data_IF_777307022988
#
_entry.id   IF_777307022988
#
_cell.length_a   1.000
_cell.length_b   1.000
_cell.length_c   1.000
_cell.angle_alpha   90.00
_cell.angle_beta   90.00
_cell.angle_gamma   90.00
#
_symmetry.space_group_name_H-M   'P 1'
#
loop_
_entity.id
_entity.type
_entity.pdbx_description
1 polymer ?
#
# COMPACT_ATOMS: atom_id res chain seq x y z
N UNK A 1 -13.72 18.09 9.50
CA UNK A 1 -13.88 16.56 9.40
C UNK A 1 -15.21 16.08 9.36
N UNK A 2 -15.00 15.53 8.10
CA UNK A 2 -15.95 14.77 7.51
C UNK A 2 -16.12 13.10 8.82
N UNK A 3 -16.91 12.78 8.92
CA UNK A 3 -17.54 11.67 9.52
C UNK A 3 -17.65 10.77 8.85
N UNK A 4 -16.44 10.03 8.47
CA UNK A 4 -16.78 8.40 8.12
C UNK A 4 -18.25 7.64 8.34
N UNK A 5 -18.77 7.80 7.36
CA UNK A 5 -20.23 7.15 7.66
C UNK A 5 -19.87 5.57 7.54
N UNK A 6 -19.46 5.01 8.67
CA UNK A 6 -19.33 3.57 8.55
C UNK A 6 -20.66 2.92 8.92
N UNK A 7 -20.83 2.50 7.49
CA UNK A 7 -21.84 1.28 7.24
C UNK A 7 -22.63 1.18 6.28
N UNK A 8 -22.82 2.40 5.59
CA UNK A 8 -22.89 2.66 4.56
C UNK A 8 -22.89 1.62 2.46
N UNK A 9 -21.45 1.41 3.05
CA UNK A 9 -20.60 0.20 2.01
C UNK A 9 -19.97 -0.80 2.77
N UNK A 10 -20.36 -1.93 2.51
CA UNK A 10 -20.07 -3.16 2.85
C UNK A 10 -19.18 -3.87 1.52
N UNK A 11 -18.11 -5.02 1.98
CA UNK A 11 -17.54 -5.47 0.94
C UNK A 11 -17.54 -7.19 0.93
N UNK A 12 -18.06 -7.80 0.68
CA UNK A 12 -18.51 -9.39 0.94
C UNK A 12 -17.76 -10.00 -0.48
N UNK A 13 -16.18 -10.54 0.25
CA UNK A 13 -15.58 -11.70 -0.98
C UNK A 13 -16.13 -13.20 -0.79
N UNK A 14 -16.12 -14.27 -1.07
CA UNK A 14 -16.15 -15.09 -1.28
C UNK A 14 -15.05 -16.07 -1.26
N UNK A 15 -15.00 -17.09 -0.50
CA UNK A 15 -13.37 -18.03 -0.78
C UNK A 15 -12.05 -17.59 0.10
N UNK A 16 -11.39 -18.31 0.45
CA UNK A 16 -9.81 -17.90 0.79
C UNK A 16 -9.18 -16.66 0.07
N UNK A 17 -9.11 -15.57 0.96
CA UNK A 17 -8.35 -14.47 0.54
C UNK A 17 -7.43 -14.62 0.46
N UNK A 18 -6.37 -15.38 -0.40
CA UNK A 18 -5.16 -15.49 -0.91
C UNK A 18 -4.78 -14.78 -1.63
N UNK A 19 -3.72 -14.08 -1.73
CA UNK A 19 -3.18 -13.37 -2.86
C UNK A 19 -3.21 -13.90 -4.25
N UNK A 20 -3.37 -13.56 -5.03
CA UNK A 20 -3.27 -13.84 -6.85
C UNK A 20 -4.42 -14.69 -7.05
N UNK A 21 -5.22 -15.32 -5.74
CA UNK A 21 -6.63 -15.89 -6.15
C UNK A 21 -7.63 -14.97 -6.59
N UNK A 22 -8.72 -15.73 -7.21
CA UNK A 22 -9.86 -14.69 -8.13
C UNK A 22 -11.26 -15.56 -7.39
N UNK A 23 -11.41 -14.20 -6.63
CA UNK A 23 -13.18 -14.52 -6.38
C UNK A 23 -14.04 -13.80 -6.49
N UNK A 24 -15.35 -14.27 -6.48
CA UNK A 24 -16.33 -13.40 -6.19
C UNK A 24 -16.65 -12.25 -5.42
N UNK A 25 -16.47 -10.97 -5.60
CA UNK A 25 -16.58 -10.25 -4.97
C UNK A 25 -18.17 -8.89 -5.31
N UNK A 26 -18.38 -8.60 -4.19
CA UNK A 26 -19.48 -7.73 -4.19
C UNK A 26 -19.47 -6.58 -3.05
N UNK A 27 -19.69 -5.56 -3.42
CA UNK A 27 -19.79 -4.05 -3.09
C UNK A 27 -21.05 -4.08 -2.32
N UNK A 28 -21.91 -3.50 -1.23
CA UNK A 28 -23.80 -3.31 -0.92
C UNK A 28 -22.89 -2.07 -0.90
N UNK A 29 -23.70 -0.61 -1.51
CA UNK A 29 -24.13 0.18 -0.92
C UNK A 29 -25.58 1.09 -0.74
N UNK A 30 -25.77 1.79 0.30
CA UNK A 30 -26.58 2.08 0.91
C UNK A 30 -26.89 3.99 0.69
N UNK A 31 -27.90 4.61 0.58
CA UNK A 31 -27.45 5.85 0.10
C UNK A 31 -27.68 6.91 1.22
N UNK A 32 -27.05 8.01 1.80
CA UNK A 32 -27.42 8.88 2.84
C UNK A 32 -29.14 8.96 3.01
N UNK A 33 -29.05 9.64 3.85
CA UNK A 33 -31.14 9.75 3.94
C UNK A 33 -32.06 10.55 3.27
N UNK A 34 -31.18 11.42 2.28
CA UNK A 34 -31.94 11.94 1.40
C UNK A 34 -31.60 11.04 -0.20
N UNK A 35 -31.70 10.11 0.19
CA UNK A 35 -31.27 8.89 -0.84
C UNK A 35 -30.57 9.73 -2.14
N UNK A 36 -30.68 8.55 -3.00
CA UNK A 36 -29.80 9.18 -4.35
C UNK A 36 -30.83 8.96 -5.17
N UNK A 37 -30.54 9.82 -6.71
CA UNK A 37 -31.67 10.49 -7.62
C UNK A 37 -31.05 10.46 -8.53
N UNK A 38 -31.85 10.19 -9.77
CA UNK A 38 -31.64 9.98 -11.02
C UNK A 38 -30.87 10.96 -11.24
N UNK A 39 -29.28 10.56 -12.20
CA UNK A 39 -27.99 11.42 -12.90
C UNK A 39 -27.18 11.31 -11.38
N UNK A 40 -27.40 10.85 -10.05
CA UNK A 40 -26.53 10.85 -9.08
C UNK A 40 -25.32 9.96 -9.15
N UNK A 41 -24.10 10.15 -9.01
CA UNK A 41 -23.21 9.25 -9.15
C UNK A 41 -22.32 8.30 -7.81
N UNK A 42 -21.68 7.76 -8.17
CA UNK A 42 -20.80 6.87 -7.46
C UNK A 42 -19.61 6.51 -7.99
N UNK A 43 -18.48 6.93 -7.68
CA UNK A 43 -16.90 6.55 -7.58
C UNK A 43 -16.34 5.20 -6.87
N UNK A 44 -16.16 4.69 -7.37
CA UNK A 44 -15.43 3.26 -6.20
C UNK A 44 -14.14 3.34 -6.78
N UNK A 45 -13.07 4.15 -5.84
CA UNK A 45 -11.66 3.80 -5.66
C UNK A 45 -10.93 2.32 -5.21
N UNK A 46 -10.11 1.78 -5.40
CA UNK A 46 -9.15 0.37 -5.13
C UNK A 46 -8.05 0.70 -5.76
N UNK A 47 -6.86 -0.27 -5.37
CA UNK A 47 -5.74 -0.60 -5.31
C UNK A 47 -5.54 -1.93 -5.41
N UNK A 48 -4.89 -2.60 -6.47
CA UNK A 48 -4.62 -3.67 -6.89
C UNK A 48 -2.98 -3.73 -7.23
N UNK A 49 -2.22 -2.64 -6.78
CA UNK A 49 -0.84 -3.07 -7.36
C UNK A 49 -0.20 -4.25 -7.57
N UNK A 50 -0.70 -4.80 -9.12
CA UNK A 50 -0.23 -5.97 -9.25
C UNK A 50 0.64 -6.18 -10.50
N UNK A 51 2.11 -5.92 -10.26
CA UNK A 51 2.66 -5.67 -11.19
C UNK A 51 2.89 -4.12 -12.39
N UNK A 52 3.35 -3.67 -12.90
CA UNK A 52 3.51 -2.39 -13.61
C UNK A 52 2.90 -2.53 -14.92
N UNK A 53 1.99 -1.49 -15.53
CA UNK A 53 1.24 -1.29 -16.86
C UNK A 53 0.31 -2.49 -17.20
N UNK A 54 0.01 -3.27 -16.31
CA UNK A 54 -1.14 -4.11 -16.76
C UNK A 54 -2.73 -3.45 -16.70
N UNK A 55 -3.23 -3.99 -18.12
CA UNK A 55 -4.75 -3.68 -17.44
C UNK A 55 -5.59 -4.16 -16.57
N UNK A 56 -6.49 -3.93 -15.87
CA UNK A 56 -7.00 -4.15 -14.41
C UNK A 56 -7.97 -4.16 -14.49
N UNK A 57 -9.20 -3.89 -15.48
CA UNK A 57 -10.23 -4.00 -15.49
C UNK A 57 -10.44 -5.08 -16.62
N UNK A 58 -11.42 -6.36 -16.55
CA UNK A 58 -12.05 -7.24 -17.60
C UNK A 58 -13.23 -6.66 -18.62
N UNK A 59 -12.02 -5.68 -19.14
CA UNK A 59 -13.35 -5.36 -20.30
C UNK A 59 -14.56 -4.45 -19.93
N UNK A 60 -15.07 -4.25 -21.00
CA UNK A 60 -16.51 -3.41 -20.50
C UNK A 60 -17.54 -4.21 -19.75
N UNK A 61 -17.56 -5.60 -19.22
CA UNK A 61 -18.43 -6.23 -19.03
C UNK A 61 -18.30 -6.85 -17.32
N UNK A 62 -17.32 -6.32 -16.61
CA UNK A 62 -16.36 -6.71 -15.88
C UNK A 62 -16.87 -6.01 -14.31
N UNK A 63 -18.02 -5.12 -14.39
CA UNK A 63 -19.25 -4.47 -13.65
C UNK A 63 -20.32 -4.49 -13.66
N UNK A 64 -21.54 -5.25 -12.51
CA UNK A 64 -22.78 -5.37 -13.19
C UNK A 64 -23.32 -4.70 -11.77
N UNK A 65 -24.79 -3.69 -11.79
CA UNK A 65 -25.02 -3.16 -10.73
C UNK A 65 -26.45 -3.74 -10.52
N UNK A 66 -27.31 -4.07 -9.74
CA UNK A 66 -28.40 -4.57 -9.60
C UNK A 66 -28.89 -3.61 -8.52
N UNK A 67 -30.19 -2.80 -8.50
CA UNK A 67 -30.79 -2.01 -7.60
C UNK A 67 -32.08 -2.49 -7.63
N UNK A 68 -33.67 -1.57 -7.00
CA UNK A 68 -34.99 -1.74 -6.94
C UNK A 68 -34.98 -1.90 -8.49
N UNK A 69 -36.27 -2.32 -8.43
CA UNK A 69 -36.85 -2.49 -9.93
C UNK A 69 -37.16 -1.25 -10.35
N UNK A 70 -37.38 -0.24 -9.84
CA UNK A 70 -37.82 0.83 -10.74
C UNK A 70 -36.96 1.90 -10.61
N UNK A 71 -35.14 1.42 -10.67
CA UNK A 71 -34.24 2.35 -10.94
C UNK A 71 -33.74 1.24 -11.83
N UNK A 72 -32.51 1.93 -12.43
CA UNK A 72 -31.38 1.99 -13.33
C UNK A 72 -30.73 2.37 -13.41
N UNK A 73 -28.96 1.68 -13.90
CA UNK A 73 -28.48 1.94 -13.22
C UNK A 73 -27.10 1.61 -14.48
N UNK A 74 -26.05 2.32 -14.95
CA UNK A 74 -24.62 2.38 -15.91
C UNK A 74 -23.56 2.22 -15.14
N UNK A 75 -22.77 1.57 -15.40
CA UNK A 75 -21.57 1.63 -14.82
C UNK A 75 -20.48 1.22 -15.87
N UNK A 76 -19.18 2.04 -15.41
CA UNK A 76 -18.06 1.49 -16.29
C UNK A 76 -16.92 1.98 -15.57
N UNK A 77 -15.79 0.77 -16.12
CA UNK A 77 -14.54 1.03 -15.90
C UNK A 77 -13.51 2.84 -16.23
N UNK A 78 -13.28 3.25 -14.98
CA UNK A 78 -12.86 4.23 -15.65
C UNK A 78 -11.15 4.26 -16.44
N UNK A 79 -11.36 4.72 -17.31
CA UNK A 79 -9.79 5.48 -18.02
C UNK A 79 -9.63 3.89 -18.47
N UNK A 80 -10.51 3.37 -19.36
CA UNK A 80 -10.43 1.57 -20.00
C UNK A 80 -9.22 1.12 -18.65
N UNK A 81 -9.34 0.96 -17.54
CA UNK A 81 -8.84 0.59 -16.46
C UNK A 81 -7.46 0.46 -16.45
N UNK A 82 -6.89 1.88 -17.00
CA UNK A 82 -5.91 2.34 -16.46
C UNK A 82 -5.72 3.16 -15.29
N UNK A 83 -4.44 3.53 -14.63
CA UNK A 83 -4.03 4.42 -13.37
C UNK A 83 -5.15 5.68 -12.90
N UNK A 84 -5.53 5.63 -11.92
CA UNK A 84 -6.03 7.01 -11.81
C UNK A 84 -5.73 7.31 -10.65
N UNK A 85 -5.14 8.33 -10.56
CA UNK A 85 -4.31 9.05 -9.80
C UNK A 85 -5.30 10.35 -9.36
N UNK A 86 -5.73 10.19 -8.10
CA UNK A 86 -6.60 11.25 -7.68
C UNK A 86 -6.12 11.96 -6.99
N UNK A 87 -5.97 13.27 -6.96
CA UNK A 87 -5.20 14.63 -6.43
C UNK A 87 -6.03 15.57 -5.22
N UNK A 88 -7.50 15.08 -5.26
CA UNK A 88 -8.18 15.95 -4.59
C UNK A 88 -9.41 15.32 -3.87
N UNK A 89 -9.39 13.72 -4.01
CA UNK A 89 -10.45 13.14 -3.09
C UNK A 89 -10.52 13.87 -1.50
N UNK A 90 -9.83 13.43 -1.02
CA UNK A 90 -9.19 13.58 0.18
C UNK A 90 -7.74 13.12 0.79
N UNK A 91 -7.32 14.15 1.32
CA UNK A 91 -5.96 13.71 1.73
C UNK A 91 -5.62 12.40 2.47
N UNK A 92 -6.40 12.27 3.77
CA UNK A 92 -6.62 11.21 4.21
C UNK A 92 -6.59 9.66 3.72
N UNK A 93 -7.10 9.90 2.17
CA UNK A 93 -7.56 9.12 0.77
C UNK A 93 -6.40 8.84 0.18
N UNK A 94 -6.01 7.31 0.48
CA UNK A 94 -4.86 6.98 -0.26
C UNK A 94 -4.51 7.35 -1.53
N UNK A 95 -3.78 7.72 -2.39
CA UNK A 95 -3.45 7.39 -4.02
C UNK A 95 -4.02 6.09 -4.48
N UNK A 96 -5.06 5.84 -5.20
CA UNK A 96 -5.96 4.69 -6.14
C UNK A 96 -5.08 5.01 -7.14
N UNK A 97 -5.41 3.71 -7.45
CA UNK A 97 -5.03 3.63 -8.92
C UNK A 97 -6.07 3.12 -10.00
N UNK A 98 -7.27 2.24 -9.67
CA UNK A 98 -8.12 2.10 -10.34
C UNK A 98 -9.77 2.48 -9.58
N UNK A 99 -10.29 2.74 -10.84
CA UNK A 99 -11.88 3.64 -10.14
C UNK A 99 -12.88 2.77 -11.32
N UNK A 100 -14.04 2.92 -10.23
CA UNK A 100 -14.92 2.81 -11.39
C UNK A 100 -16.41 3.75 -11.54
N UNK A 101 -16.91 4.16 -12.11
CA UNK A 101 -17.89 4.86 -11.99
C UNK A 101 -19.15 3.93 -12.70
N UNK A 102 -20.04 4.49 -11.43
CA UNK A 102 -21.76 3.88 -11.44
C UNK A 102 -22.22 4.40 -11.35
N UNK A 103 -23.58 4.99 -12.42
CA UNK A 103 -24.74 5.99 -12.69
C UNK A 103 -25.90 5.66 -12.28
N UNK A 104 -26.59 6.49 -11.46
CA UNK A 104 -28.37 6.13 -11.51
C UNK A 104 -28.15 6.72 -12.73
N UNK A 105 -29.20 6.17 -13.63
CA UNK A 105 -29.69 6.91 -14.88
C UNK A 105 -31.03 7.55 -15.14
N UNK A 106 -32.34 6.38 -13.94
CA UNK A 106 -33.14 6.35 -13.89
C UNK A 106 -33.97 6.03 -12.48
N UNK A 107 -34.97 6.62 -12.14
CA UNK A 107 -35.33 6.80 -10.60
C UNK A 107 -34.60 7.03 -9.44
N UNK A 108 -35.66 6.43 -8.01
CA UNK A 108 -34.74 7.18 -6.87
C UNK A 108 -34.18 6.24 -5.61
N UNK A 109 -33.04 6.10 -5.36
CA UNK A 109 -32.90 4.93 -3.74
C UNK A 109 -33.07 6.07 -2.92
N UNK A 110 -33.81 5.00 -2.19
CA UNK A 110 -34.33 5.79 -0.77
C UNK A 110 -33.37 5.42 0.40
N UNK A 111 -33.47 6.10 1.16
CA UNK A 111 -32.33 5.13 2.52
C UNK A 111 -32.57 3.81 3.08
N UNK A 112 -33.80 3.18 2.68
CA UNK A 112 -33.84 1.74 3.38
C UNK A 112 -33.28 0.81 2.14
N UNK A 113 -32.92 1.60 0.95
CA UNK A 113 -32.44 0.84 -0.45
C UNK A 113 -31.74 0.49 -0.47
N UNK A 114 -31.02 -0.61 -0.78
CA UNK A 114 -30.06 -0.38 -1.61
C UNK A 114 -29.29 -1.33 -3.19
N UNK A 115 -27.93 -1.06 -3.36
CA UNK A 115 -27.39 -1.99 -4.77
C UNK A 115 -26.37 -2.53 -4.38
N UNK A 116 -26.63 -3.50 -4.98
CA UNK A 116 -25.45 -4.65 -5.07
C UNK A 116 -24.46 -4.35 -6.46
N UNK A 117 -23.21 -4.27 -6.49
CA UNK A 117 -22.11 -3.77 -7.47
C UNK A 117 -21.32 -5.12 -7.33
N UNK A 118 -21.12 -5.87 -8.38
CA UNK A 118 -20.49 -6.57 -8.65
C UNK A 118 -19.28 -6.17 -9.50
N UNK A 119 -17.86 -6.78 -8.99
CA UNK A 119 -16.77 -6.68 -9.68
C UNK A 119 -16.06 -7.42 -9.74
N UNK A 120 -15.67 -7.71 -11.17
CA UNK A 120 -14.62 -8.59 -11.72
C UNK A 120 -13.08 -7.75 -12.69
N UNK A 121 -12.46 -8.60 -12.37
CA UNK A 121 -10.89 -8.05 -12.99
C UNK A 121 -10.32 -9.41 -13.48
N UNK A 122 -11.53 -10.38 -14.02
CA UNK A 122 -11.09 -11.52 -14.64
C UNK A 122 -12.37 -12.22 -15.47
N UNK A 123 -12.55 -13.18 -16.40
CA UNK A 123 -13.80 -13.71 -16.40
C UNK A 123 -14.21 -14.84 -15.10
N UNK A 124 -13.39 -15.08 -14.01
CA UNK A 124 -14.09 -15.84 -13.34
C UNK A 124 -14.36 -15.39 -11.46
N UNK A 125 -13.97 -13.60 -11.90
CA UNK A 125 -14.23 -12.84 -10.63
C UNK A 125 -13.51 -11.74 -10.48
N UNK A 126 -13.48 -11.32 -9.53
CA UNK A 126 -11.73 -10.45 -8.88
C UNK A 126 -10.55 -11.25 -8.13
N UNK A 127 -9.58 -10.43 -8.94
CA UNK A 127 -8.53 -10.85 -8.64
C UNK A 127 -7.51 -10.30 -7.60
N UNK A 128 -7.45 -11.24 -6.54
CA UNK A 128 -6.75 -10.23 -5.41
C UNK A 128 -5.55 -9.63 -5.65
N UNK A 129 -5.17 -8.58 -5.07
CA UNK A 129 -3.49 -8.42 -5.24
C UNK A 129 -2.94 -9.60 -4.44
N UNK A 130 -1.68 -9.14 -5.37
CA UNK A 130 -0.54 -10.31 -4.90
C UNK A 130 0.13 -10.04 -3.90
N UNK A 131 0.68 -8.91 -3.60
CA UNK A 131 0.75 -8.24 -2.02
C UNK A 131 -0.04 -8.91 -1.23
N UNK A 132 0.24 -9.45 -0.10
CA UNK A 132 -0.59 -9.39 1.09
C UNK A 132 -1.00 -8.14 1.95
N UNK A 133 -2.30 -7.86 2.32
CA UNK A 133 -2.77 -6.53 2.84
C UNK A 133 -3.48 -6.97 4.02
N UNK A 134 -3.19 -6.83 5.06
CA UNK A 134 -4.26 -6.89 6.52
C UNK A 134 -5.28 -6.33 5.92
N UNK A 135 -5.11 -5.00 5.99
CA UNK A 135 -6.81 -4.48 5.33
C UNK A 135 -6.73 -3.47 4.33
N UNK A 136 -7.11 -4.23 3.40
CA UNK A 136 -7.35 -4.30 1.75
C UNK A 136 -8.75 -3.41 1.63
N UNK A 137 -9.04 -2.33 0.94
CA UNK A 137 -10.44 -1.68 1.32
C UNK A 137 -10.88 -1.04 -0.04
N UNK A 138 -11.86 -1.02 -0.32
CA UNK A 138 -12.46 -0.17 -1.24
C UNK A 138 -12.97 1.55 -0.78
N UNK A 139 -12.63 2.48 -1.22
CA UNK A 139 -13.54 3.99 -1.34
C UNK A 139 -14.21 4.55 -2.16
N UNK A 140 -15.60 4.87 -1.84
CA UNK A 140 -16.44 5.66 -2.28
C UNK A 140 -16.52 6.96 -2.26
N UNK A 141 -16.04 7.35 -3.61
CA UNK A 141 -16.93 9.21 -3.31
C UNK A 141 -18.57 9.08 -3.67
N UNK A 142 -19.67 9.44 -2.47
CA UNK A 142 -21.28 9.63 -3.43
C UNK A 142 -21.11 11.08 -3.75
N UNK A 143 -21.89 11.20 -5.01
CA UNK A 143 -22.67 12.44 -5.54
C UNK A 143 -24.41 12.00 -5.42
N UNK A 144 -24.93 12.31 -4.52
CA UNK A 144 -26.48 12.01 -5.00
C UNK A 144 -27.36 12.55 -5.76
N UNK A 145 -26.95 13.71 -6.36
CA UNK A 145 -27.44 14.73 -6.76
C UNK A 145 -27.06 14.90 -8.44
N UNK A 146 -25.81 14.21 -8.51
CA UNK A 146 -25.13 14.48 -9.82
C UNK A 146 -24.53 15.78 -10.44
N UNK A 147 -24.27 16.52 -9.14
CA UNK A 147 -23.42 17.90 -9.80
C UNK A 147 -22.02 17.61 -9.66
N UNK A 148 -21.68 16.67 -9.15
CA UNK A 148 -19.74 16.18 -9.11
C UNK A 148 -19.43 15.76 -10.70
N UNK A 149 -18.79 16.57 -11.41
CA UNK A 149 -17.86 15.38 -12.27
C UNK A 149 -16.54 15.04 -12.39
N UNK A 150 -16.25 13.51 -12.72
CA UNK A 150 -14.85 13.81 -12.59
C UNK A 150 -14.01 13.86 -13.57
N UNK A 151 -12.71 14.90 -13.71
CA UNK A 151 -12.43 15.65 -14.59
C UNK A 151 -11.03 15.05 -14.99
N UNK A 152 -10.95 14.81 -15.99
CA UNK A 152 -9.58 14.03 -16.62
C UNK A 152 -8.82 14.88 -17.33
N UNK A 153 -7.63 15.49 -17.31
CA UNK A 153 -6.88 15.76 -18.22
C UNK A 153 -6.26 15.32 -18.67
N UNK A 154 -6.35 15.36 -20.67
CA UNK A 154 -5.54 14.85 -21.93
C UNK A 154 -4.88 14.05 -21.78
N UNK A 155 -3.44 15.06 -20.76
CA UNK A 155 -2.22 14.44 -20.47
C UNK A 155 -1.61 14.60 -18.99
N UNK A 156 -2.34 14.96 -18.69
CA UNK A 156 -1.80 14.40 -16.75
C UNK A 156 -2.11 13.42 -16.23
N UNK A 157 -1.72 12.75 -15.00
CA UNK A 157 -1.46 11.54 -14.34
C UNK A 157 -2.77 12.19 -13.42
N UNK A 158 -2.85 13.18 -13.06
CA UNK A 158 -3.55 13.38 -12.09
C UNK A 158 -5.22 13.83 -12.04
N UNK A 159 -6.21 13.18 -11.48
CA UNK A 159 -7.87 13.43 -11.76
C UNK A 159 -8.47 14.42 -10.52
N UNK A 160 -9.46 14.61 -10.72
CA UNK A 160 -9.92 15.81 -10.04
C UNK A 160 -11.61 16.13 -9.96
N UNK A 161 -12.08 16.27 -9.11
CA UNK A 161 -13.92 16.09 -8.88
C UNK A 161 -13.75 17.87 -9.30
N UNK A 162 -14.92 18.49 -10.00
CA UNK A 162 -15.55 19.34 -10.52
C UNK A 162 -17.12 19.47 -10.16
N UNK A 163 -17.30 20.84 -9.13
CA UNK A 163 -16.62 22.33 -8.65
C UNK A 163 -15.39 21.86 -7.89
N UNK A 164 -14.74 22.66 -8.33
CA UNK A 164 -13.05 21.97 -7.20
C UNK A 164 -13.42 22.63 -5.60
N UNK A 165 -14.50 23.14 -5.01
CA UNK A 165 -15.11 23.72 -4.29
C UNK A 165 -15.96 22.93 -3.34
N UNK A 166 -16.60 21.48 -4.14
CA UNK A 166 -17.59 21.34 -3.51
C UNK A 166 -16.79 20.17 -2.47
N UNK A 167 -17.79 20.22 -1.20
CA UNK A 167 -17.36 19.21 -0.23
C UNK A 167 -18.01 17.84 -0.75
N UNK A 168 -16.89 16.37 -0.46
CA UNK A 168 -16.55 15.52 -0.92
C UNK A 168 -17.61 14.38 0.26
N UNK A 169 -18.20 13.77 -0.35
CA UNK A 169 -18.68 12.58 0.67
C UNK A 169 -17.52 11.33 0.62
N UNK A 170 -17.07 10.76 0.88
CA UNK A 170 -16.38 9.73 0.90
C UNK A 170 -16.31 8.98 2.15
N UNK A 171 -16.84 7.88 1.50
CA UNK A 171 -17.19 6.28 2.18
C UNK A 171 -15.84 5.56 2.04
N UNK A 172 -15.44 4.66 3.27
CA UNK A 172 -15.14 3.32 3.48
C UNK A 172 -15.26 2.15 3.52
N UNK A 173 -15.25 1.14 2.91
CA UNK A 173 -15.19 0.01 3.20
C UNK A 173 -15.12 -0.73 4.00
N UNK A 174 -16.04 -1.78 5.21
CA UNK A 174 -14.93 -2.73 5.70
C UNK A 174 -14.09 -3.36 5.13
N UNK A 175 -12.79 -3.82 6.17
CA UNK A 175 -11.32 -4.47 5.69
C UNK A 175 -11.26 -5.83 5.26
N UNK A 176 -10.79 -6.12 3.99
CA UNK A 176 -10.70 -7.15 3.86
C UNK A 176 -9.03 -7.83 4.30
N UNK A 177 -8.96 -8.70 4.58
CA UNK A 177 -7.74 -9.54 4.82
C UNK A 177 -7.04 -10.51 3.87
N UNK A 178 -6.15 -10.16 2.92
CA UNK A 178 -5.54 -10.63 2.17
C UNK A 178 -4.35 -11.03 2.49
N UNK A 179 -3.88 -12.46 2.37
CA UNK A 179 -3.02 -13.14 3.48
C UNK A 179 -2.34 -13.84 2.15
N UNK A 180 -1.07 -14.00 2.66
CA UNK A 180 -0.20 -15.21 1.52
C UNK A 180 -0.66 -16.13 1.17
N UNK A 181 0.45 -16.35 -0.33
CA UNK A 181 0.28 -17.45 -0.47
C UNK A 181 1.17 -18.69 0.67
N UNK A 182 0.90 -20.22 -0.11
CA UNK A 182 1.50 -21.19 0.95
C UNK A 182 3.47 -20.80 0.53
N UNK A 183 4.06 -21.21 1.62
CA UNK A 183 5.62 -20.90 1.73
C UNK A 183 6.50 -21.27 0.49
N UNK A 184 7.17 -20.75 -0.12
CA UNK A 184 7.74 -21.41 -1.55
C UNK A 184 9.18 -20.85 -1.55
N UNK A 185 9.66 -19.46 -0.56
CA UNK A 185 10.88 -19.43 -0.86
C UNK A 185 11.71 -18.73 0.74
N UNK A 186 13.14 -18.73 1.12
CA UNK A 186 13.09 -17.90 1.91
C UNK A 186 14.50 -16.39 1.26
N UNK A 187 14.49 -15.62 2.68
CA UNK A 187 14.49 -14.34 2.51
C UNK A 187 15.96 -14.38 3.82
N UNK A 188 16.64 -14.65 3.25
CA UNK A 188 18.04 -14.82 4.38
C UNK A 188 18.99 -13.63 4.44
N UNK A 189 19.51 -13.10 5.62
CA UNK A 189 19.93 -11.55 5.43
C UNK A 189 21.01 -12.20 6.48
N UNK A 190 22.15 -11.95 6.35
CA UNK A 190 23.64 -11.80 7.51
C UNK A 190 24.61 -10.37 7.52
N UNK A 191 25.05 -10.23 8.71
CA UNK A 191 25.76 -9.03 8.70
C UNK A 191 27.11 -9.20 7.51
N UNK A 192 27.08 -8.10 6.59
CA UNK A 192 28.51 -8.37 5.80
C UNK A 192 29.74 -8.65 5.77
N UNK A 193 29.85 -8.14 7.76
CA UNK A 193 31.25 -8.26 8.20
C UNK A 193 30.82 -8.85 9.21
N UNK A 194 31.84 -10.01 9.65
CA UNK A 194 31.89 -10.38 11.33
C UNK A 194 33.67 -11.05 11.48
N UNK A 195 33.54 -10.97 13.20
CA UNK A 195 34.90 -11.13 13.33
C UNK A 195 35.03 -12.75 13.73
N UNK A 196 33.54 -13.77 12.96
CA UNK A 196 33.79 -15.03 13.33
C UNK A 196 32.42 -15.63 13.82
N UNK A 197 31.63 -15.16 13.92
CA UNK A 197 30.20 -15.56 14.35
C UNK A 197 29.44 -14.40 13.72
N UNK A 198 28.34 -14.89 12.77
CA UNK A 198 26.95 -14.07 12.05
C UNK A 198 25.46 -14.45 12.53
N UNK A 199 24.87 -13.47 13.11
CA UNK A 199 23.96 -13.40 13.30
C UNK A 199 22.41 -13.24 12.36
N UNK A 200 22.41 -14.18 11.33
CA UNK A 200 21.44 -14.59 10.64
C UNK A 200 19.70 -14.46 10.35
N UNK A 201 19.31 -13.57 10.04
CA UNK A 201 17.65 -13.41 9.86
C UNK A 201 17.65 -14.23 8.58
N UNK A 202 15.96 -15.04 8.99
CA UNK A 202 15.62 -15.85 7.74
C UNK A 202 13.77 -15.52 7.81
N UNK A 203 13.62 -14.87 6.69
CA UNK A 203 12.11 -14.64 6.35
C UNK A 203 11.15 -15.60 5.56
N UNK A 204 10.10 -16.67 6.10
CA UNK A 204 9.74 -17.54 5.10
C UNK A 204 8.15 -16.43 4.41
N UNK A 205 9.09 -16.77 2.94
CA UNK A 205 8.34 -15.86 1.95
C UNK A 205 7.42 -16.47 0.89
N UNK A 206 6.24 -16.38 0.66
CA UNK A 206 5.23 -17.01 -0.59
C UNK A 206 6.42 -16.71 -1.69
N UNK A 207 5.35 -17.16 -2.91
CA UNK A 207 5.89 -17.13 -4.38
C UNK A 207 6.03 -15.59 -4.89
N UNK A 208 5.59 -14.80 -3.72
CA UNK A 208 5.42 -12.94 -4.73
C UNK A 208 6.24 -12.76 -3.56
N UNK A 209 7.14 -13.10 -2.91
CA UNK A 209 7.80 -12.22 -1.64
C UNK A 209 7.02 -11.62 -0.28
N UNK A 210 6.02 -12.18 0.15
CA UNK A 210 4.63 -11.90 0.89
C UNK A 210 5.36 -13.04 2.13
N UNK A 211 5.42 -12.31 3.16
CA UNK A 211 5.73 -13.08 4.65
C UNK A 211 4.56 -13.96 4.78
N UNK A 212 5.04 -14.86 5.27
CA UNK A 212 4.24 -16.30 5.32
C UNK A 212 3.75 -16.14 6.70
N UNK A 213 3.06 -15.27 7.57
CA UNK A 213 2.73 -15.13 9.02
C UNK A 213 2.10 -16.17 9.69
N UNK A 214 1.54 -17.14 9.11
CA UNK A 214 0.48 -18.83 10.12
C UNK A 214 2.40 -19.66 9.72
N UNK A 215 3.40 -19.33 9.57
CA UNK A 215 4.67 -20.36 9.44
C UNK A 215 5.22 -20.70 10.52
N UNK A 216 4.79 -21.97 10.33
CA UNK A 216 5.66 -22.97 12.15
C UNK A 216 6.58 -23.42 12.11
N UNK A 217 7.54 -23.93 12.88
CA UNK A 217 8.62 -24.66 13.19
C UNK A 217 10.14 -24.48 13.36
N UNK A 218 10.77 -25.12 12.34
CA UNK A 218 12.06 -24.56 12.77
C UNK A 218 12.90 -24.15 11.65
N UNK A 219 14.00 -23.25 11.71
CA UNK A 219 14.83 -23.12 10.48
C UNK A 219 16.27 -23.42 10.67
N UNK A 220 16.69 -24.57 9.97
CA UNK A 220 18.06 -25.09 9.76
C UNK A 220 19.02 -24.12 9.58
N UNK A 221 20.16 -23.64 10.28
CA UNK A 221 21.33 -22.75 9.67
C UNK A 221 22.92 -23.51 9.52
N UNK A 222 23.56 -23.47 8.27
CA UNK A 222 24.18 -24.18 8.31
C UNK A 222 25.68 -23.62 7.42
N UNK A 223 26.84 -23.67 7.75
CA UNK A 223 28.36 -23.17 7.56
C UNK A 223 28.85 -24.45 7.00
N UNK A 224 30.46 -23.86 6.32
CA UNK A 224 31.35 -24.70 6.35
C UNK A 224 31.50 -24.84 7.92
N UNK A 225 31.75 -24.25 8.62
CA UNK A 225 32.12 -24.47 10.32
C UNK A 225 31.56 -24.24 11.50
N UNK A 226 30.20 -24.25 11.27
CA UNK A 226 29.16 -24.97 11.64
C UNK A 226 27.79 -25.15 11.36
N UNK A 227 26.73 -25.41 12.57
CA UNK A 227 25.12 -25.31 12.08
C UNK A 227 24.50 -25.11 13.34
N UNK A 228 23.20 -24.48 13.50
CA UNK A 228 22.14 -23.83 14.64
C UNK A 228 20.56 -24.66 13.91
N UNK A 229 19.89 -24.45 14.50
CA UNK A 229 18.52 -24.07 14.22
C UNK A 229 18.16 -23.24 15.30
N UNK A 230 16.75 -22.60 14.97
CA UNK A 230 16.21 -21.19 15.03
C UNK A 230 14.59 -21.38 15.14
N UNK A 231 13.66 -21.34 16.44
CA UNK A 231 12.36 -21.40 16.43
C UNK A 231 11.54 -20.19 15.29
N UNK A 232 10.84 -20.58 14.57
CA UNK A 232 10.22 -19.50 13.80
C UNK A 232 9.18 -19.17 15.01
N UNK A 233 9.18 -17.42 14.53
CA UNK A 233 7.99 -16.55 15.43
C UNK A 233 7.41 -15.77 14.56
N UNK A 234 6.22 -16.22 14.41
CA UNK A 234 5.36 -16.14 13.21
C UNK A 234 6.18 -16.18 12.38
N UNK A 235 6.51 -15.22 10.97
CA UNK A 235 6.99 -15.70 9.68
C UNK A 235 8.82 -15.35 10.04
N UNK A 236 9.31 -14.88 11.02
CA UNK A 236 10.95 -14.74 10.82
C UNK A 236 11.19 -15.44 12.02
N UNK A 237 12.73 -15.97 12.07
CA UNK A 237 13.76 -16.10 12.74
C UNK A 237 15.15 -15.42 13.10
N UNK A 238 15.50 -15.98 14.13
CA UNK A 238 17.17 -15.58 14.02
C UNK A 238 17.98 -15.80 15.06
N UNK A 239 19.34 -16.44 14.27
CA UNK A 239 20.01 -18.14 14.81
C UNK A 239 21.38 -17.35 14.37
N UNK A 240 22.36 -17.30 15.58
CA UNK A 240 23.74 -17.34 15.24
C UNK A 240 24.74 -17.89 15.00
N UNK A 241 25.69 -18.74 14.08
CA UNK A 241 26.39 -19.33 13.64
C UNK A 241 27.40 -18.73 13.42
N UNK A 242 28.84 -19.75 13.62
CA UNK A 242 30.05 -19.75 13.17
C UNK A 242 30.71 -19.21 11.46
N UNK A 243 31.43 -18.43 11.57
CA UNK A 243 31.67 -18.19 9.78
C UNK A 243 33.11 -18.08 9.98
N UNK A 244 33.93 -18.88 8.90
CA UNK A 244 35.21 -18.77 8.87
C UNK A 244 36.06 -18.25 7.43
N UNK A 245 37.50 -18.39 7.50
CA UNK A 245 37.75 -18.23 6.21
C UNK A 245 37.60 -16.52 5.98
N UNK A 246 38.19 -16.17 4.54
CA UNK A 246 37.96 -14.88 4.64
C UNK A 246 36.84 -14.20 4.06
N UNK A 247 35.82 -15.10 3.51
CA UNK A 247 34.41 -15.08 3.28
C UNK A 247 33.44 -16.52 3.35
N UNK A 248 32.72 -16.59 4.04
CA UNK A 248 31.85 -17.66 4.14
C UNK A 248 29.97 -17.14 3.57
N UNK A 249 29.13 -17.83 3.60
CA UNK A 249 27.64 -17.60 3.85
C UNK A 249 26.91 -18.50 4.20
N UNK A 250 25.76 -18.17 5.21
CA UNK A 250 24.90 -18.87 5.92
C UNK A 250 23.71 -19.90 4.41
N UNK A 251 24.07 -21.05 4.84
CA UNK A 251 22.70 -22.14 4.55
C UNK A 251 21.37 -22.23 5.19
N UNK A 252 20.52 -21.87 4.69
CA UNK A 252 18.93 -22.45 5.57
C UNK A 252 18.03 -22.87 5.23
N UNK A 253 17.73 -23.83 5.65
CA UNK A 253 16.49 -24.62 5.40
C UNK A 253 15.23 -24.59 6.36
N UNK A 254 14.36 -24.97 5.38
CA UNK A 254 12.74 -24.99 6.06
C UNK A 254 11.91 -25.60 5.70
N UNK A 255 11.82 -27.00 6.06
CA UNK A 255 11.32 -28.18 5.43
C UNK A 255 11.88 -28.53 3.71
N UNK A 256 11.33 -28.30 2.62
CA UNK A 256 11.64 -28.62 1.61
C UNK A 256 12.27 -27.56 0.99
N UNK A 257 12.24 -26.38 1.38
CA UNK A 257 12.96 -25.35 0.92
C UNK A 257 14.59 -24.60 1.32
N UNK A 258 15.14 -24.46 0.72
CA UNK A 258 16.83 -24.38 0.96
C UNK A 258 16.77 -22.88 0.11
N UNK A 259 17.89 -22.15 0.85
CA UNK A 259 18.34 -20.58 0.54
C UNK A 259 19.78 -20.39 1.23
N UNK A 260 20.24 -19.60 1.02
CA UNK A 260 21.62 -18.91 1.43
C UNK A 260 21.60 -17.21 1.18
N UNK A 261 22.52 -17.24 2.58
CA UNK A 261 22.25 -15.34 3.05
C UNK A 261 22.97 -14.56 1.77
N UNK A 262 23.48 -13.11 2.12
CA UNK A 262 24.95 -13.13 1.81
C UNK A 262 25.62 -13.03 1.53
N UNK A 263 27.11 -12.64 0.65
CA UNK A 263 27.84 -13.29 1.68
C UNK A 263 28.82 -12.55 3.14
N UNK A 264 29.48 -13.14 3.63
CA UNK A 264 29.99 -13.02 4.92
C UNK A 264 31.33 -12.33 4.60
N UNK A 265 32.09 -11.37 5.13
CA UNK A 265 33.68 -10.95 5.25
C UNK A 265 33.94 -11.31 6.20
N UNK A 266 34.72 -12.37 7.07
CA UNK A 266 35.24 -12.16 8.14
C UNK A 266 36.95 -12.23 8.30
N UNK A 267 36.50 -11.27 9.25
CA UNK A 267 38.34 -10.23 9.54
C UNK A 267 38.16 -10.47 10.72
N UNK A 268 39.63 -10.51 11.21
CA UNK A 268 40.33 -11.05 12.88
C UNK A 268 40.09 -9.73 13.50
N UNK A 269 40.01 -8.41 12.90
CA UNK A 269 40.19 -7.33 13.49
C UNK A 269 38.71 -6.59 13.43
N UNK A 270 38.25 -5.52 13.96
CA UNK A 270 36.79 -5.03 13.91
C UNK A 270 37.39 -3.88 13.46
N UNK A 271 36.74 -3.56 12.18
CA UNK A 271 36.61 -1.83 11.37
C UNK A 271 36.20 -1.08 11.56
N UNK A 272 36.83 0.40 11.81
CA UNK A 272 36.34 1.47 12.21
C UNK A 272 35.02 1.86 11.70
N UNK A 273 34.62 1.25 10.63
CA UNK A 273 33.33 1.12 9.49
C UNK A 273 32.61 0.56 9.68
N UNK A 274 30.99 0.31 9.73
CA UNK A 274 30.16 -0.65 9.79
C UNK A 274 29.37 -0.80 8.64
N UNK A 275 28.99 -1.80 7.78
CA UNK A 275 28.40 -1.69 6.57
C UNK A 275 27.18 -1.78 6.91
N UNK A 276 26.03 -0.85 6.51
CA UNK A 276 24.48 -0.84 6.26
C UNK A 276 23.98 -0.97 5.27
N UNK A 277 22.44 -1.73 5.45
CA UNK A 277 21.86 -2.32 4.11
C UNK A 277 20.45 -1.28 4.18
N UNK A 278 20.43 -0.14 3.36
CA UNK A 278 19.40 0.46 3.66
C UNK A 278 18.40 0.84 2.40
N UNK A 279 17.14 1.32 2.22
CA UNK A 279 16.36 1.86 1.07
C UNK A 279 16.40 2.99 1.18
N UNK A 280 17.12 4.40 0.80
CA UNK A 280 16.76 5.49 0.56
C UNK A 280 15.74 6.68 0.12
N UNK A 281 14.83 5.70 -0.63
CA UNK A 281 14.12 6.11 -1.58
C UNK A 281 12.74 4.77 -2.01
N UNK A 282 12.15 4.40 -0.55
CA UNK A 282 10.86 4.09 -0.41
C UNK A 282 9.16 5.08 -0.66
N UNK A 283 8.54 4.71 -1.42
CA UNK A 283 7.37 5.34 -1.65
C UNK A 283 5.68 4.67 -1.01
N UNK A 284 5.36 5.78 -0.25
CA UNK A 284 3.99 6.02 0.84
C UNK A 284 2.73 5.76 0.00
N UNK A 285 2.77 5.39 -1.03
CA UNK A 285 1.35 5.88 -1.62
C UNK A 285 0.68 4.95 -1.43
N UNK A 286 0.58 3.55 -0.72
CA UNK A 286 -0.64 2.57 -0.62
C UNK A 286 -1.37 3.14 0.49
N UNK A 287 -2.59 2.08 0.62
CA UNK A 287 -3.81 1.92 1.49
C UNK A 287 -3.28 1.61 2.82
N UNK A 288 -1.82 1.48 3.45
CA UNK A 288 -1.55 0.74 4.36
C UNK A 288 -0.98 2.36 5.32
N UNK A 289 -0.61 2.04 6.78
CA UNK A 289 -0.83 2.65 7.68
C UNK A 289 1.02 3.15 7.33
N UNK A 290 1.23 4.52 7.17
CA UNK A 290 2.58 4.55 7.00
C UNK A 290 3.69 3.80 7.50
N UNK A 291 3.52 3.56 8.59
CA UNK A 291 4.33 3.14 9.89
C UNK A 291 4.73 1.41 9.34
N UNK A 292 3.69 0.85 8.96
CA UNK A 292 4.32 -0.74 8.34
C UNK A 292 5.07 -0.47 7.36
N UNK A 293 5.69 0.42 6.33
CA UNK A 293 6.21 0.50 5.38
C UNK A 293 7.98 0.31 6.68
N UNK A 294 8.01 0.44 7.07
CA UNK A 294 8.92 1.05 8.31
C UNK A 294 9.16 -0.17 9.21
N UNK A 295 8.32 -1.05 9.79
CA UNK A 295 7.87 -2.38 10.02
C UNK A 295 8.59 -3.29 8.93
N UNK A 296 8.23 -3.12 8.28
CA UNK A 296 9.06 -4.21 6.56
C UNK A 296 9.96 -3.43 6.35
N UNK A 297 10.37 -2.75 6.45
CA UNK A 297 12.05 -2.35 6.31
C UNK A 297 12.80 -3.28 6.91
N UNK A 298 12.44 -3.09 8.20
CA UNK A 298 13.31 -3.66 9.78
C UNK A 298 13.12 -4.97 10.01
N UNK A 299 11.82 -5.70 9.56
CA UNK A 299 11.48 -6.81 10.22
C UNK A 299 11.46 -7.94 9.47
N UNK A 300 11.01 -7.82 7.80
CA UNK A 300 11.18 -8.65 7.01
C UNK A 300 12.33 -8.50 6.03
N UNK A 301 12.29 -6.77 5.70
CA UNK A 301 13.89 -7.01 4.64
C UNK A 301 14.68 -6.62 5.15
N UNK A 302 15.10 -6.78 6.78
CA UNK A 302 15.95 -7.04 7.60
C UNK A 302 17.19 -5.65 7.33
N UNK A 303 16.65 -4.13 6.72
CA UNK A 303 17.75 -3.01 6.50
C UNK A 303 18.03 -2.21 8.30
N UNK A 304 19.19 -1.83 7.83
CA UNK A 304 19.24 -1.21 9.04
C UNK A 304 18.59 0.37 8.96
N UNK A 305 18.16 1.15 7.81
CA UNK A 305 17.59 2.23 7.79
C UNK A 305 17.00 2.19 6.34
N UNK A 306 15.93 3.59 6.48
CA UNK A 306 14.92 3.14 5.43
C UNK A 306 14.45 4.72 5.46
N UNK A 307 14.17 5.28 3.90
CA UNK A 307 13.67 6.15 3.64
C UNK A 307 11.88 6.01 3.46
N UNK A 308 10.63 6.89 3.67
CA UNK A 308 9.91 6.62 3.51
C UNK A 308 9.20 8.25 3.45
N UNK A 309 8.90 8.14 1.62
CA UNK A 309 8.49 9.39 1.29
C UNK A 309 7.30 9.39 0.42
N UNK A 310 6.49 10.59 0.90
CA UNK A 310 5.44 11.42 -0.10
C UNK A 310 5.91 11.96 -0.86
N UNK A 311 5.27 12.69 -2.19
CA UNK A 311 5.39 13.99 -2.60
C UNK A 311 5.29 15.36 -1.98
N UNK A 312 6.00 16.17 -2.54
CA UNK A 312 5.84 17.65 -1.53
C UNK A 312 3.92 18.04 -1.70
N UNK A 313 3.43 17.53 -2.69
CA UNK A 313 1.89 18.06 -2.28
C UNK A 313 0.90 17.52 -1.70
N UNK A 314 1.58 15.88 -0.94
CA UNK A 314 0.99 15.38 -0.19
C UNK A 314 1.47 15.79 1.13
N UNK A 315 2.77 16.29 1.32
CA UNK A 315 3.45 16.36 2.79
C UNK A 315 2.94 17.97 3.35
N UNK A 316 2.48 18.72 2.36
CA UNK A 316 2.34 20.14 2.56
C UNK A 316 0.36 19.76 3.76
N UNK A 317 -0.09 19.00 3.67
CA UNK A 317 -0.65 19.00 4.50
C UNK A 317 -0.54 18.79 5.76
N UNK A 318 -1.26 19.41 6.75
CA UNK A 318 -0.59 19.68 8.35
C UNK A 318 -0.35 18.03 8.99
N UNK A 319 -1.83 17.30 8.49
CA UNK A 319 -1.62 16.10 9.45
C UNK A 319 -1.29 14.79 8.85
N UNK A 320 -1.23 15.38 7.64
CA UNK A 320 -0.04 14.24 6.82
C UNK A 320 1.48 14.04 7.09
N UNK A 321 1.51 15.45 7.54
CA UNK A 321 3.53 15.77 7.87
C UNK A 321 3.69 15.57 9.26
N UNK A 322 2.15 15.68 10.60
CA UNK A 322 2.46 14.76 11.54
C UNK A 322 2.40 13.58 11.80
N UNK A 323 1.87 13.00 10.69
CA UNK A 323 1.81 11.36 10.68
C UNK A 323 3.13 11.13 10.04
N UNK A 324 3.62 11.77 9.25
CA UNK A 324 5.36 11.29 8.74
C UNK A 324 6.38 11.53 9.71
N UNK A 325 6.45 12.57 10.99
CA UNK A 325 7.44 12.82 11.75
C UNK A 325 6.79 12.00 12.76
N UNK A 326 5.32 11.62 13.39
CA UNK A 326 5.36 10.40 14.23
C UNK A 326 6.04 9.24 14.20
N UNK A 327 5.99 8.39 12.74
CA UNK A 327 6.54 7.68 11.82
C UNK A 327 7.26 7.74 12.23
N UNK A 328 8.48 8.22 11.71
CA UNK A 328 9.42 8.37 11.93
C UNK A 328 10.36 8.70 13.18
N UNK A 329 10.15 9.51 14.02
CA UNK A 329 10.30 8.94 15.51
C UNK A 329 10.10 7.77 16.54
N UNK A 330 8.77 7.06 15.81
CA UNK A 330 8.75 5.43 16.01
C UNK A 330 9.62 4.64 15.98
N UNK A 331 10.11 4.73 14.39
CA UNK A 331 11.02 3.61 13.61
C UNK A 331 12.41 4.32 14.08
N UNK A 332 13.49 5.73 14.35
CA UNK A 332 14.28 5.84 14.78
C UNK A 332 14.42 5.48 16.01
N UNK A 333 15.35 4.09 15.88
CA UNK A 333 15.70 2.91 17.18
C UNK A 333 17.32 2.77 16.91
N UNK A 334 17.60 3.52 17.76
CA UNK A 334 19.13 3.86 17.65
C UNK A 334 20.01 2.52 18.26
N UNK A 335 20.73 1.78 17.09
CA UNK A 335 21.50 0.62 17.47
C UNK A 335 20.07 -0.36 16.32
N UNK A 336 19.21 -0.22 16.30
CA UNK A 336 18.64 -1.35 15.94
C UNK A 336 17.93 -0.99 14.18
N UNK A 337 16.94 0.03 13.81
CA UNK A 337 17.13 0.72 12.58
C UNK A 337 16.69 2.37 12.57
N UNK A 338 17.12 2.76 11.40
CA UNK A 338 16.70 4.34 11.30
C UNK A 338 15.88 4.95 9.97
N UNK A 339 14.52 5.30 10.45
CA UNK A 339 14.00 5.80 9.73
C UNK A 339 14.67 7.37 9.28
N UNK A 340 14.76 7.28 7.78
CA UNK A 340 15.51 8.75 7.53
C UNK A 340 14.04 9.73 7.38
N UNK A 341 13.95 10.86 7.79
CA UNK A 341 13.41 11.52 7.48
C UNK A 341 13.24 12.12 6.37
N UNK A 342 11.98 12.45 5.15
CA UNK A 342 12.66 12.46 3.97
C UNK A 342 11.43 12.91 3.00
N UNK A 343 11.62 13.55 1.83
CA UNK A 343 10.46 13.87 0.85
C UNK A 343 10.98 13.76 -0.44
N UNK A 344 9.62 13.34 -1.43
CA UNK A 344 9.95 13.94 -2.83
C UNK A 344 9.61 14.58 -3.63
N UNK A 345 10.36 15.59 -3.94
CA UNK A 345 9.82 16.60 -4.62
C UNK A 345 10.00 16.92 -6.03
N UNK A 346 8.86 17.04 -6.33
CA UNK A 346 8.96 17.42 -8.24
C UNK A 346 8.91 18.77 -8.03
N UNK A 347 9.71 19.08 -9.25
CA UNK A 347 10.60 20.41 -9.65
C UNK A 347 10.11 20.87 -11.31
N UNK A 348 9.33 22.10 -11.09
CA UNK A 348 9.18 22.90 -12.40
C UNK A 348 10.66 23.68 -12.87
N UNK A 349 11.56 23.69 -14.46
CA UNK A 349 10.42 23.31 -15.21
C UNK A 349 10.98 22.46 -15.97
N UNK A 350 12.15 21.32 -15.36
CA UNK A 350 12.86 20.35 -15.76
C UNK A 350 12.07 19.00 -15.53
N UNK A 351 11.00 18.90 -14.68
CA UNK A 351 10.26 17.52 -14.51
C UNK A 351 11.40 16.37 -13.76
N UNK A 352 12.04 17.06 -13.54
CA UNK A 352 13.26 16.31 -12.45
C UNK A 352 12.43 16.27 -11.08
N UNK A 353 12.90 14.85 -10.27
CA UNK A 353 12.40 14.51 -9.25
C UNK A 353 13.57 14.57 -8.00
N UNK A 354 13.73 15.14 -7.03
CA UNK A 354 14.64 15.38 -5.78
C UNK A 354 14.51 14.82 -4.64
N UNK A 355 15.29 14.25 -3.87
CA UNK A 355 15.06 13.59 -2.50
C UNK A 355 15.13 14.66 -1.83
N UNK A 356 14.67 15.04 -0.99
CA UNK A 356 15.32 15.83 0.72
C UNK A 356 15.19 15.13 2.00
N UNK A 357 15.88 15.04 2.63
CA UNK A 357 16.00 15.36 4.32
C UNK A 357 16.46 15.42 5.10
N UNK A 358 15.77 15.71 6.01
CA UNK A 358 15.49 16.65 7.31
C UNK A 358 16.35 15.55 8.31
N UNK A 359 17.40 16.11 8.42
CA UNK A 359 18.71 15.84 9.69
C UNK A 359 17.54 16.07 11.11
N UNK A 360 16.63 16.90 11.09
CA UNK A 360 15.78 17.83 12.54
C UNK A 360 14.18 17.68 12.14
N UNK A 361 13.60 16.74 11.69
CA UNK A 361 12.17 17.04 11.29
C UNK A 361 11.32 17.58 12.47
N UNK A 362 11.60 17.63 13.56
CA UNK A 362 10.61 17.77 15.05
C UNK A 362 10.66 19.23 14.82
N UNK A 363 9.48 20.26 15.06
CA UNK A 363 9.19 21.43 14.80
C UNK A 363 8.99 22.02 13.42
N UNK A 364 9.35 21.29 12.03
CA UNK A 364 9.56 21.56 11.15
C UNK A 364 7.90 22.05 10.49
N UNK A 365 7.48 22.91 10.27
CA UNK A 365 6.40 23.05 8.98
C UNK A 365 6.69 22.30 7.80
N UNK A 366 5.27 22.12 7.55
CA UNK A 366 4.84 21.06 6.05
C UNK A 366 5.70 22.29 5.08
N UNK A 367 6.16 21.25 4.63
CA UNK A 367 7.26 21.86 3.20
C UNK A 367 5.96 21.72 1.85
N UNK A 368 6.21 23.29 1.32
CA UNK A 368 5.54 23.06 0.44
C UNK A 368 6.30 23.56 -1.06
N UNK A 369 6.31 23.26 -2.42
CA UNK A 369 7.77 23.63 -3.12
C UNK A 369 6.94 22.75 -4.54
N UNK A 370 5.94 22.86 -4.61
CA UNK A 370 5.30 22.56 -6.42
C UNK A 370 4.56 23.92 -6.70
N UNK A 371 4.90 24.30 -7.98
CA UNK A 371 3.79 25.37 -9.19
C UNK A 371 3.39 24.39 -9.99
N UNK A 372 2.34 23.62 -9.58
CA UNK A 372 1.58 23.00 -10.06
C UNK A 372 -0.18 23.20 -9.51
N UNK A 373 -0.72 23.46 -10.74
CA UNK A 373 -2.36 24.03 -10.24
C UNK A 373 -3.25 23.54 -9.32
N UNK A 374 -3.11 22.19 -9.06
CA UNK A 374 -3.77 21.77 -7.98
C UNK A 374 -2.85 22.04 -6.72
N UNK A 375 -1.80 22.11 -6.52
CA UNK A 375 -1.49 22.66 -5.65
C UNK A 375 -1.76 24.30 -5.26
N UNK A 376 -2.43 24.61 -6.10
CA UNK A 376 -2.69 26.31 -5.60
C UNK A 376 -3.69 26.76 -5.23
N UNK A 377 -4.80 24.96 -4.83
CA UNK A 377 -6.59 24.64 -4.79
C UNK A 377 -6.18 25.59 -3.05
N UNK A 378 -6.97 26.67 -2.94
CA UNK A 378 -6.99 27.20 -1.41
C UNK A 378 -8.21 26.22 -0.15
N UNK A 379 -8.22 25.38 -0.88
CA UNK A 379 -8.28 24.34 0.46
C UNK A 379 -7.27 23.43 0.70
N UNK A 380 -6.43 23.42 0.62
CA UNK A 380 -4.70 22.84 0.20
C UNK A 380 -3.86 23.53 1.30
N UNK A 381 -3.55 25.42 1.08
CA UNK A 381 -3.02 26.61 1.61
C UNK A 381 -3.69 26.38 2.80
N UNK A 382 -4.69 25.57 3.08
CA UNK A 382 -5.52 26.23 4.35
C UNK A 382 -5.97 25.32 5.33
N UNK A 383 -5.02 24.45 5.74
CA UNK A 383 -4.59 23.78 7.23
C UNK A 383 -3.39 23.62 7.51
#
# INVERSE_FOLDING_TARGET
>A
MSAIANGRIQVNAKGPLQVGETVPLEIQYSPPAEGMQAGGNLWIFYDIRQFGDRQHTYGADGITVRGPEDTSWEAEGLMEGRQVRTFDIHPPAPEFLHAVHVKCVDGTLGEEDHISIQLRTAPDGFVLPVNAIDSFRFWLVEDPTGELTLYHPDRDKYHYFLPREAELSVLESNPLTITAAEPAALQVTTPSHSTGSATTRVVVTDRYGNPVRDAEGEVALRTNSGETTAALNSFNAAGTVPVEGPADSVRVSFGEIESASNPVRVEADTSPYTLYWGDPHGMLFNQRPIVEHFAWGKDVNALDFAGGQLFSYSICISEIWEELQDAWAQFDLPGEFVALPSAEFATGPDGSHRHGFFPAPEGQPPVFCEDRPAANDPKLHAR
#
